data_IF_707149588671
#
_entry.id   IF_707149588671
#
_cell.length_a   1.000
_cell.length_b   1.000
_cell.length_c   1.000
_cell.angle_alpha   90.00
_cell.angle_beta   90.00
_cell.angle_gamma   90.00
#
_symmetry.space_group_name_H-M   'P 1'
#
loop_
_entity.id
_entity.type
_entity.pdbx_description
1 polymer ?
#
# COMPACT_ATOMS: atom_id res chain seq x y z
N UNK A 1 9.75 39.87 -12.01
CA UNK A 1 8.71 39.27 -11.38
C UNK A 1 8.86 38.34 -10.56
N UNK A 2 8.79 38.07 -9.08
CA UNK A 2 9.50 37.01 -8.46
C UNK A 2 8.24 35.91 -8.07
N UNK A 3 8.71 34.98 -8.57
CA UNK A 3 7.99 33.70 -8.78
C UNK A 3 7.39 32.95 -7.39
N UNK A 4 6.75 33.73 -7.23
CA UNK A 4 5.73 33.50 -5.53
C UNK A 4 5.31 32.75 -5.14
N UNK A 5 4.83 31.77 -6.38
CA UNK A 5 4.60 30.31 -6.65
C UNK A 5 5.98 29.39 -7.27
N UNK A 6 6.24 28.49 -6.33
CA UNK A 6 7.15 27.10 -7.74
C UNK A 6 6.32 26.25 -8.48
N UNK A 7 6.01 26.45 -9.44
CA UNK A 7 4.53 25.19 -9.93
C UNK A 7 5.66 23.86 -10.12
N UNK A 8 7.11 24.13 -10.18
CA UNK A 8 7.85 22.64 -10.53
C UNK A 8 7.63 22.09 -9.44
N UNK A 9 8.12 23.05 -7.90
CA UNK A 9 8.22 22.36 -6.91
C UNK A 9 6.88 21.59 -5.96
N UNK A 10 5.90 22.40 -6.56
CA UNK A 10 4.01 21.92 -6.49
C UNK A 10 3.85 20.47 -7.20
N UNK A 11 4.33 20.43 -8.45
CA UNK A 11 4.18 19.46 -9.13
C UNK A 11 4.90 18.16 -9.09
N UNK A 12 5.95 18.34 -8.32
CA UNK A 12 6.48 17.21 -7.97
C UNK A 12 5.87 16.91 -6.57
N UNK A 13 5.60 17.68 -5.47
CA UNK A 13 4.83 16.71 -4.42
C UNK A 13 3.61 16.78 -4.80
N UNK A 14 3.04 17.00 -5.64
CA UNK A 14 1.45 16.63 -6.47
C UNK A 14 1.83 15.40 -6.96
N UNK A 15 2.65 15.15 -7.32
CA UNK A 15 3.00 13.58 -7.93
C UNK A 15 3.63 12.71 -7.25
N UNK A 16 4.34 12.79 -5.82
CA UNK A 16 4.79 12.31 -5.06
C UNK A 16 4.06 11.78 -3.78
N UNK A 17 3.08 12.86 -3.83
CA UNK A 17 2.07 12.77 -2.53
C UNK A 17 0.61 11.23 -3.41
N UNK A 18 0.19 12.16 -4.42
CA UNK A 18 -0.94 11.17 -5.32
C UNK A 18 0.20 10.06 -5.69
N UNK A 19 1.31 9.41 -5.82
CA UNK A 19 1.57 8.04 -6.19
C UNK A 19 1.74 7.75 -4.50
N UNK A 20 2.28 8.10 -3.65
CA UNK A 20 2.63 7.62 -2.20
C UNK A 20 1.16 7.07 -1.69
N UNK A 21 0.42 8.24 -1.46
CA UNK A 21 -1.47 8.01 -1.04
C UNK A 21 -2.21 7.22 -1.48
N UNK A 22 -2.10 7.13 -3.26
CA UNK A 22 -2.93 6.36 -3.78
C UNK A 22 -2.73 5.05 -4.24
N UNK A 23 -1.53 4.56 -4.24
CA UNK A 23 -0.97 3.56 -4.90
C UNK A 23 -1.52 2.33 -4.34
N UNK A 24 -1.48 2.34 -2.73
CA UNK A 24 -1.57 0.78 -2.09
C UNK A 24 -3.34 1.43 -2.57
N UNK A 25 -4.44 2.15 -2.02
CA UNK A 25 -5.98 1.71 -2.61
C UNK A 25 -5.63 1.62 -4.10
N UNK A 26 -5.25 2.31 -4.82
CA UNK A 26 -5.72 1.90 -5.78
C UNK A 26 -5.19 0.53 -6.29
N UNK A 27 -4.02 -0.36 -5.93
CA UNK A 27 -3.14 -1.33 -6.13
C UNK A 27 -4.76 -2.69 -5.40
N UNK A 28 -5.10 -2.11 -3.95
CA UNK A 28 -6.60 -3.06 -3.71
C UNK A 28 -7.70 -3.03 -4.40
N UNK A 29 -8.49 -2.07 -5.21
CA UNK A 29 -8.91 -1.76 -5.94
C UNK A 29 -8.58 -2.57 -7.39
N UNK A 30 -7.73 -2.37 -7.67
CA UNK A 30 -7.46 -3.61 -8.88
C UNK A 30 -7.07 -4.98 -8.62
N UNK A 31 -7.34 -5.87 -6.74
CA UNK A 31 -7.21 -7.04 -6.82
C UNK A 31 -8.50 -7.26 -7.04
N UNK A 32 -9.63 -6.06 -5.50
CA UNK A 32 -10.73 -6.59 -5.97
C UNK A 32 -11.27 -6.75 -7.07
N UNK A 33 -10.99 -5.89 -8.34
CA UNK A 33 -11.43 -5.81 -9.96
C UNK A 33 -11.06 -7.34 -10.00
N UNK A 34 -9.74 -7.46 -10.05
CA UNK A 34 -9.33 -9.18 -10.25
C UNK A 34 -10.23 -10.08 -10.01
N UNK A 35 -10.44 -10.06 -8.68
CA UNK A 35 -10.97 -11.44 -7.73
C UNK A 35 -12.51 -11.30 -8.60
N UNK A 36 -13.01 -10.36 -8.83
CA UNK A 36 -14.52 -9.83 -8.67
C UNK A 36 -14.27 -11.10 -10.08
N UNK A 37 -13.56 -10.72 -11.37
CA UNK A 37 -13.31 -11.15 -12.26
C UNK A 37 -12.58 -12.61 -12.69
N UNK A 38 -11.89 -12.92 -11.50
CA UNK A 38 -11.91 -14.17 -11.29
C UNK A 38 -12.79 -15.27 -10.97
N UNK A 39 -14.34 -14.42 -9.86
CA UNK A 39 -15.18 -15.61 -9.60
C UNK A 39 -15.82 -16.05 -10.26
N UNK A 40 -16.29 -14.82 -11.43
CA UNK A 40 -17.14 -15.09 -12.54
C UNK A 40 -18.35 -14.32 -12.29
N UNK A 41 -19.06 -13.86 -12.71
CA UNK A 41 -21.03 -13.49 -12.64
C UNK A 41 -22.06 -14.27 -12.32
N UNK A 42 -22.00 -15.59 -12.43
CA UNK A 42 -23.06 -16.39 -12.13
C UNK A 42 -22.65 -17.73 -11.84
N UNK A 43 -23.23 -18.44 -11.39
CA UNK A 43 -23.40 -20.01 -11.25
C UNK A 43 -23.03 -20.92 -12.12
N UNK A 44 -23.00 -20.50 -13.77
CA UNK A 44 -22.74 -20.76 -14.80
C UNK A 44 -21.41 -20.41 -14.96
N UNK A 45 -20.97 -19.27 -14.84
CA UNK A 45 -19.59 -18.86 -15.54
C UNK A 45 -18.57 -19.60 -14.68
N UNK A 46 -17.08 -20.16 -15.93
CA UNK A 46 -16.24 -21.19 -15.22
C UNK A 46 -15.17 -19.75 -14.31
N UNK A 47 -15.62 -20.23 -13.34
CA UNK A 47 -14.07 -19.50 -12.47
C UNK A 47 -12.71 -19.72 -13.30
N UNK A 48 -12.22 -18.35 -13.10
CA UNK A 48 -10.58 -18.39 -13.25
C UNK A 48 -9.78 -18.65 -12.42
N UNK A 49 -9.57 -19.61 -11.74
CA UNK A 49 -8.71 -19.67 -10.42
C UNK A 49 -6.98 -18.99 -10.85
N UNK A 50 -6.53 -18.66 -11.59
CA UNK A 50 -5.69 -17.52 -11.63
C UNK A 50 -5.56 -16.41 -11.61
N UNK A 51 -6.73 -15.66 -11.94
CA UNK A 51 -7.27 -14.26 -11.72
C UNK A 51 -7.61 -14.57 -10.09
N UNK A 52 -7.74 -15.36 -9.51
CA UNK A 52 -8.36 -15.83 -7.87
C UNK A 52 -6.76 -15.43 -7.61
N UNK A 53 -5.87 -16.34 -8.04
CA UNK A 53 -4.09 -16.13 -7.43
C UNK A 53 -3.81 -15.15 -7.33
N UNK A 54 -4.33 -14.61 -8.44
CA UNK A 54 -3.10 -12.90 -8.65
C UNK A 54 -3.79 -11.59 -7.71
N UNK A 55 -5.17 -12.10 -7.44
CA UNK A 55 -6.34 -10.44 -6.55
C UNK A 55 -5.31 -11.17 -5.44
N UNK A 56 -5.11 -12.81 -5.11
CA UNK A 56 -5.07 -13.08 -3.81
C UNK A 56 -3.47 -12.58 -3.21
N UNK A 57 -2.48 -12.60 -4.49
CA UNK A 57 -1.26 -12.48 -4.36
C UNK A 57 -1.03 -10.64 -3.87
N UNK A 58 -1.81 -9.99 -4.66
CA UNK A 58 -2.39 -8.29 -4.52
C UNK A 58 -2.52 -7.78 -2.60
N UNK A 59 -3.67 -8.63 -2.70
CA UNK A 59 -3.85 -8.17 -1.51
C UNK A 59 -2.86 -8.67 -0.43
N UNK A 60 -2.41 -9.63 -0.20
CA UNK A 60 -1.24 -9.94 0.24
C UNK A 60 0.22 -8.80 0.66
N UNK A 61 0.60 -8.39 -0.72
CA UNK A 61 1.23 -7.26 -1.33
C UNK A 61 0.58 -6.13 -0.13
N UNK A 62 -0.25 -5.54 -0.28
CA UNK A 62 -0.83 -4.43 0.07
C UNK A 62 -0.72 -4.33 1.69
N UNK A 63 -1.12 -5.87 2.33
CA UNK A 63 -1.35 -6.18 3.81
C UNK A 63 -0.07 -5.60 3.98
N UNK A 64 1.30 -6.87 3.06
CA UNK A 64 2.23 -6.56 4.00
C UNK A 64 3.02 -5.32 4.08
N UNK A 65 2.49 -4.29 2.88
CA UNK A 65 3.32 -2.64 3.03
C UNK A 65 2.42 -1.98 4.43
N UNK A 66 0.88 -2.03 4.04
CA UNK A 66 0.55 -1.50 5.37
C UNK A 66 1.47 -1.90 6.52
N UNK A 67 1.44 -3.68 6.94
CA UNK A 67 2.30 -3.95 8.52
C UNK A 67 3.57 -3.27 8.56
N UNK A 68 4.38 -3.71 7.56
CA UNK A 68 5.39 -2.65 7.36
C UNK A 68 5.59 -0.97 7.62
N UNK A 69 4.99 -0.68 6.92
CA UNK A 69 4.88 0.90 7.50
C UNK A 69 3.88 0.69 8.70
N UNK A 70 3.30 0.56 9.50
CA UNK A 70 2.47 0.52 10.58
C UNK A 70 3.96 0.50 11.57
N UNK A 71 4.73 -0.92 11.80
CA UNK A 71 5.82 -1.50 12.52
C UNK A 71 7.07 -0.48 12.38
N UNK A 72 7.29 0.22 11.23
CA UNK A 72 8.52 1.50 11.11
C UNK A 72 8.12 2.72 11.65
N UNK A 73 7.00 3.54 11.42
CA UNK A 73 6.38 4.46 12.47
C UNK A 73 6.52 3.88 13.81
N UNK A 74 5.53 3.05 14.17
CA UNK A 74 5.55 2.30 15.75
C UNK A 74 6.75 2.03 16.50
N UNK A 75 8.05 1.95 15.37
CA UNK A 75 9.46 0.99 15.66
C UNK A 75 9.63 1.39 16.97
N UNK A 76 10.21 2.49 17.61
CA UNK A 76 10.43 3.14 18.71
C UNK A 76 9.83 2.80 19.67
N UNK A 77 7.98 3.29 19.31
CA UNK A 77 7.22 3.23 20.38
C UNK A 77 7.20 1.43 21.32
N UNK A 78 7.07 0.67 20.39
CA UNK A 78 7.38 -0.98 20.25
C UNK A 78 8.78 -1.16 20.98
N UNK A 79 9.70 -0.39 20.72
CA UNK A 79 11.50 -0.79 21.43
C UNK A 79 11.38 -0.37 22.59
N UNK A 80 10.65 0.92 22.70
CA UNK A 80 10.44 1.17 24.31
C UNK A 80 9.50 0.89 25.29
N UNK A 81 8.25 0.19 24.61
CA UNK A 81 7.41 -1.40 25.62
C UNK A 81 8.37 -2.50 25.75
N UNK A 82 8.38 -2.73 24.78
CA UNK A 82 8.81 -4.71 24.75
C UNK A 82 10.38 -4.69 25.17
N UNK A 83 11.20 -3.49 25.05
CA UNK A 83 13.01 -3.55 24.97
C UNK A 83 13.67 -4.44 24.05
N UNK A 84 13.05 -4.55 22.77
CA UNK A 84 13.40 -5.22 21.72
C UNK A 84 13.58 -4.15 20.83
N UNK A 85 14.80 -3.70 20.20
CA UNK A 85 15.17 -3.00 18.83
C UNK A 85 14.82 -3.83 17.87
N UNK A 86 13.61 -3.90 17.47
CA UNK A 86 12.91 -4.16 16.41
C UNK A 86 12.99 -3.18 15.45
N UNK A 87 13.16 -3.08 13.80
CA UNK A 87 13.88 -2.49 12.78
C UNK A 87 14.72 -1.34 12.72
N UNK A 88 16.14 -1.23 13.40
CA UNK A 88 16.87 -0.53 13.73
C UNK A 88 16.59 0.34 14.67
N UNK A 89 15.56 0.80 15.53
CA UNK A 89 15.69 1.48 16.66
C UNK A 89 16.73 1.77 17.01
N UNK A 90 17.39 2.59 17.34
CA UNK A 90 18.25 3.18 18.41
C UNK A 90 17.41 3.25 19.61
N UNK A 91 17.98 2.76 21.22
CA UNK A 91 17.53 3.32 22.27
C UNK A 91 18.03 4.63 22.65
N UNK A 92 17.28 5.17 22.80
CA UNK A 92 17.38 6.77 23.69
C UNK A 92 16.96 6.67 25.24
#
# INVERSE_FOLDING_TARGET
MSAWFNYTATLKILIFSLLAGALLPGLFAVGVRLQAAGDGADATARRRPLLVAVSWAIFALVLAVVIIGVLYIARDFIAHHTGWAFLGATPK
#
